data_IF_010280967965
#
_entry.id   IF_010280967965
#
_cell.length_a   1.000
_cell.length_b   1.000
_cell.length_c   1.000
_cell.angle_alpha   90.00
_cell.angle_beta   90.00
_cell.angle_gamma   90.00
#
_symmetry.space_group_name_H-M   'P 1'
#
loop_
_entity.id
_entity.type
_entity.pdbx_description
1 polymer ?
#
# COMPACT_ATOMS: atom_id res chain seq x y z
N UNK A 1 -21.87 -12.56 3.69
CA UNK A 1 -21.59 -12.15 2.47
C UNK A 1 -21.44 -10.42 2.62
N UNK A 2 -20.56 -9.90 2.19
CA UNK A 2 -20.27 -8.52 2.26
C UNK A 2 -20.29 -8.10 0.87
N UNK A 3 -20.89 -6.87 0.96
CA UNK A 3 -21.00 -5.94 -0.04
C UNK A 3 -19.91 -4.86 -0.17
N UNK A 4 -19.17 -4.89 0.88
CA UNK A 4 -17.90 -4.01 0.13
C UNK A 4 -16.36 -4.51 1.02
N UNK A 5 -15.46 -4.99 0.31
CA UNK A 5 -14.36 -5.37 1.24
C UNK A 5 -13.54 -3.90 0.93
N UNK A 6 -12.85 -3.59 2.04
CA UNK A 6 -11.76 -2.99 2.08
C UNK A 6 -10.44 -3.49 2.67
N UNK A 7 -9.41 -3.04 1.63
CA UNK A 7 -7.95 -3.92 1.74
C UNK A 7 -7.23 -2.45 1.79
N UNK A 8 -5.78 -2.79 1.98
CA UNK A 8 -5.22 -1.52 2.40
C UNK A 8 -4.58 -1.80 0.75
N UNK A 9 -3.79 -0.66 0.28
CA UNK A 9 -3.09 -0.42 -0.84
C UNK A 9 -2.12 -1.69 -1.11
N UNK A 10 -1.13 -1.62 -0.24
CA UNK A 10 -0.37 -2.90 -0.10
C UNK A 10 0.65 -2.97 0.84
N UNK A 11 1.18 -4.31 0.59
CA UNK A 11 2.07 -4.32 2.56
C UNK A 11 2.73 -4.09 2.54
N UNK A 12 3.69 -3.78 3.49
CA UNK A 12 4.91 -2.67 3.59
C UNK A 12 6.55 -3.52 3.08
N UNK A 13 6.00 -4.85 3.57
CA UNK A 13 7.09 -5.91 3.19
C UNK A 13 7.59 -5.81 2.24
N UNK A 14 6.52 -6.39 0.83
CA UNK A 14 6.56 -6.55 -0.34
C UNK A 14 6.29 -5.48 -1.11
N UNK A 15 5.28 -4.50 -1.05
CA UNK A 15 4.87 -3.72 -1.77
C UNK A 15 4.67 -4.00 -3.11
N UNK A 16 3.87 -4.81 -3.46
CA UNK A 16 3.23 -5.28 -4.50
C UNK A 16 1.92 -4.74 -5.10
N UNK A 17 0.89 -4.48 -4.34
CA UNK A 17 -0.30 -3.63 -4.50
C UNK A 17 -0.97 -5.05 -5.23
N UNK A 18 -0.69 -6.27 -5.05
CA UNK A 18 -1.77 -7.04 -5.80
C UNK A 18 -2.57 -8.07 -4.64
N UNK A 19 -2.69 -7.44 -3.53
CA UNK A 19 -3.88 -8.59 -2.11
C UNK A 19 -5.17 -8.25 -2.92
N UNK A 20 -5.50 -6.68 -2.82
CA UNK A 20 -6.80 -6.62 -2.99
C UNK A 20 -7.43 -6.90 -4.16
N UNK A 21 -6.27 -6.73 -5.05
CA UNK A 21 -6.89 -7.29 -6.43
C UNK A 21 -7.17 -8.51 -6.63
N UNK A 22 -6.30 -9.55 -6.60
CA UNK A 22 -6.32 -10.80 -6.59
C UNK A 22 -7.67 -11.59 -5.38
N UNK A 23 -7.84 -10.72 -4.54
CA UNK A 23 -9.16 -11.20 -3.71
C UNK A 23 -10.41 -10.82 -4.25
N UNK A 24 -10.10 -9.90 -5.30
CA UNK A 24 -11.48 -8.82 -6.37
C UNK A 24 -11.80 -10.64 -7.56
N UNK A 25 -10.90 -10.75 -7.94
CA UNK A 25 -10.73 -11.83 -8.81
C UNK A 25 -11.19 -13.05 -8.38
N UNK A 26 -11.37 -13.75 -6.98
CA UNK A 26 -11.20 -14.78 -6.12
C UNK A 26 -12.64 -15.10 -6.23
N UNK A 27 -13.00 -13.59 -5.52
CA UNK A 27 -14.47 -13.35 -5.49
C UNK A 27 -15.42 -12.88 -6.27
N UNK A 28 -15.35 -13.26 -7.93
CA UNK A 28 -16.03 -12.32 -8.67
C UNK A 28 -16.49 -10.74 -9.02
N UNK A 29 -15.66 -10.16 -8.07
CA UNK A 29 -16.33 -8.67 -7.92
C UNK A 29 -15.43 -7.49 -8.29
N UNK A 30 -16.08 -6.95 -8.66
CA UNK A 30 -15.49 -5.48 -9.22
C UNK A 30 -14.43 -5.33 -8.07
N UNK A 31 -13.43 -3.86 -8.59
CA UNK A 31 -12.16 -3.19 -7.51
C UNK A 31 -11.95 -1.97 -8.15
N UNK A 32 -12.20 -1.22 -7.47
CA UNK A 32 -11.53 -0.22 -7.57
C UNK A 32 -10.64 0.15 -6.80
N UNK A 33 -9.28 0.70 -6.95
CA UNK A 33 -7.75 0.49 -6.63
C UNK A 33 -7.53 2.24 -6.50
N UNK A 34 -6.86 2.24 -5.25
CA UNK A 34 -5.87 3.65 -4.44
C UNK A 34 -7.22 4.44 -4.80
N UNK A 35 -7.91 4.35 -3.81
CA UNK A 35 -9.18 5.39 -3.60
C UNK A 35 -8.82 6.05 -1.80
N UNK A 36 -9.06 7.37 -1.94
CA UNK A 36 -8.92 8.20 -1.11
C UNK A 36 -10.24 8.47 -0.40
N UNK A 37 -11.64 8.68 -1.34
CA UNK A 37 -12.80 8.95 -0.47
C UNK A 37 -13.85 7.95 -1.31
N UNK A 38 -14.86 7.45 -0.57
CA UNK A 38 -15.43 6.54 -1.49
C UNK A 38 -17.09 7.22 -0.74
N UNK A 39 -18.09 6.76 -1.52
CA UNK A 39 -19.65 7.10 -1.54
C UNK A 39 -20.50 5.93 -1.99
N UNK A 40 -21.70 5.47 -1.04
CA UNK A 40 -22.22 4.41 -1.51
C UNK A 40 -23.75 5.14 -1.26
N UNK A 41 -24.37 4.99 -2.59
CA UNK A 41 -25.76 4.97 -2.79
C UNK A 41 -26.85 4.26 -3.32
N UNK A 42 -27.39 2.96 -2.42
CA UNK A 42 -27.83 1.88 -2.57
C UNK A 42 -26.49 0.87 -3.35
N UNK A 43 -26.58 0.32 -4.08
CA UNK A 43 -25.97 -0.69 -4.57
C UNK A 43 -24.21 0.16 -5.44
N UNK A 44 -24.98 1.49 -5.32
CA UNK A 44 -23.34 2.16 -6.70
C UNK A 44 -22.65 2.78 -5.10
N UNK A 45 -21.17 2.00 -6.22
CA UNK A 45 -20.11 2.43 -5.12
C UNK A 45 -18.78 3.79 -5.76
N UNK A 46 -18.76 5.13 -5.30
CA UNK A 46 -18.93 5.78 -6.36
C UNK A 46 -17.29 6.57 -5.22
N UNK A 47 -16.01 6.20 -6.07
CA UNK A 47 -15.28 6.56 -5.15
C UNK A 47 -14.13 7.64 -6.24
N UNK A 48 -13.63 7.93 -5.39
CA UNK A 48 -12.09 9.46 -5.71
C UNK A 48 -10.77 7.98 -5.71
N UNK A 49 -10.39 8.02 -6.85
CA UNK A 49 -9.36 7.52 -6.99
C UNK A 49 -7.98 8.10 -7.11
N UNK A 50 -7.01 7.73 -6.57
CA UNK A 50 -5.59 8.54 -6.66
C UNK A 50 -4.69 7.57 -8.18
N UNK A 51 -3.70 8.38 -8.95
CA UNK A 51 -3.24 8.08 -10.20
C UNK A 51 -2.55 9.04 -10.14
N UNK A 52 -0.79 8.38 -11.12
CA UNK A 52 0.09 8.94 -11.22
C UNK A 52 -0.09 10.53 -11.78
N UNK A 53 -1.26 10.59 -12.53
CA UNK A 53 -1.51 12.09 -13.13
C UNK A 53 -2.50 12.78 -12.42
N UNK A 54 -2.95 12.72 -10.98
CA UNK A 54 -3.50 13.11 -10.13
C UNK A 54 -5.25 12.34 -9.96
N UNK A 55 -6.12 12.77 -10.11
CA UNK A 55 -7.72 11.91 -9.13
C UNK A 55 -8.37 11.58 -10.37
N UNK A 56 -9.54 10.77 -9.91
CA UNK A 56 -10.36 10.71 -10.98
C UNK A 56 -11.36 10.04 -10.21
N UNK A 57 -12.96 9.85 -10.34
CA UNK A 57 -13.99 9.56 -9.86
C UNK A 57 -14.04 8.40 -10.66
N UNK A 58 -14.35 7.34 -10.23
CA UNK A 58 -14.97 5.74 -10.58
C UNK A 58 -16.00 5.72 -10.19
N UNK A 59 -16.82 4.84 -10.55
CA UNK A 59 -18.17 3.95 -10.15
C UNK A 59 -18.19 2.96 -10.60
N UNK A 60 -18.39 2.02 -9.41
CA UNK A 60 -18.80 0.65 -9.52
C UNK A 60 -19.84 0.01 -8.84
N UNK A 61 -20.86 -0.95 -9.59
CA UNK A 61 -21.47 -1.44 -8.57
C UNK A 61 -21.49 -2.70 -6.98
N UNK A 62 -22.31 -2.92 -5.86
CA UNK A 62 -22.00 -3.96 -5.07
C UNK A 62 -22.08 -4.84 -5.65
N UNK A 63 -21.70 -5.86 -5.11
CA UNK A 63 -20.28 -6.41 -4.32
C UNK A 63 -18.94 -5.40 -4.81
N UNK A 64 -18.21 -5.03 -3.80
CA UNK A 64 -16.86 -4.59 -4.64
C UNK A 64 -15.71 -4.17 -3.41
N UNK A 65 -14.26 -4.80 -3.92
CA UNK A 65 -13.16 -4.52 -2.95
C UNK A 65 -12.63 -3.27 -3.18
N UNK A 66 -12.17 -2.66 -2.65
CA UNK A 66 -11.70 -1.25 -2.81
C UNK A 66 -10.08 -1.53 -1.98
N UNK A 67 -9.18 -0.89 -2.86
CA UNK A 67 -8.13 -0.55 -2.05
C UNK A 67 -7.68 1.06 -1.62
N UNK A 68 -6.88 1.10 -0.57
CA UNK A 68 -7.46 2.38 0.21
C UNK A 68 -6.06 3.14 0.42
N UNK A 69 -5.29 4.10 -0.01
CA UNK A 69 -4.98 5.23 0.23
C UNK A 69 -4.34 5.74 1.61
N UNK A 70 -3.93 6.62 1.79
CA UNK A 70 -3.76 7.60 2.59
C UNK A 70 -4.92 9.20 2.05
N UNK A 71 -6.00 8.82 3.31
CA UNK A 71 -7.23 9.71 3.19
C UNK A 71 -6.80 11.09 3.78
N UNK A 72 -7.06 12.16 3.27
CA UNK A 72 -7.31 13.93 3.54
C UNK A 72 -7.50 14.03 4.81
N UNK A 73 -8.56 13.17 5.30
CA UNK A 73 -8.69 13.61 7.09
C UNK A 73 -7.59 12.31 7.91
N UNK A 74 -7.46 13.38 9.06
CA UNK A 74 -6.89 13.14 10.25
C UNK A 74 -7.07 11.47 10.92
N UNK A 75 -6.34 10.33 10.94
CA UNK A 75 -7.05 9.09 11.93
C UNK A 75 -7.08 9.41 13.13
N UNK A 76 -8.49 8.88 14.04
CA UNK A 76 -8.79 8.99 15.17
C UNK A 76 -8.08 8.10 16.14
N UNK A 77 -7.59 8.39 16.85
CA UNK A 77 -6.92 8.60 17.83
C UNK A 77 -8.01 7.38 19.28
N UNK A 78 -7.27 6.51 19.57
CA UNK A 78 -7.65 5.23 20.30
C UNK A 78 -8.00 5.78 21.81
N UNK A 79 -8.86 5.86 22.18
CA UNK A 79 -9.43 6.23 23.77
C UNK A 79 -8.56 5.11 24.63
N UNK A 80 -8.11 5.20 26.08
CA UNK A 80 -7.16 4.46 26.64
C UNK A 80 -8.74 3.64 26.88
N UNK A 81 -10.06 3.88 26.98
CA UNK A 81 -10.98 2.54 27.10
C UNK A 81 -11.06 1.79 25.69
N UNK A 82 -10.98 2.41 24.94
CA UNK A 82 -10.57 1.21 23.58
C UNK A 82 -9.78 0.62 23.41
N UNK A 83 -8.32 1.47 23.77
CA UNK A 83 -6.99 0.08 24.07
C UNK A 83 -7.85 -1.17 24.72
N UNK A 84 -8.05 -0.69 25.87
CA UNK A 84 -7.98 -1.57 27.01
C UNK A 84 -9.24 -2.74 26.57
N UNK A 85 -10.40 -2.32 25.78
CA UNK A 85 -11.49 -3.23 25.23
C UNK A 85 -10.54 -4.01 23.98
N UNK A 86 -9.63 -3.65 23.29
CA UNK A 86 -9.01 -3.84 22.27
C UNK A 86 -7.99 -5.17 23.03
N UNK A 87 -7.61 -4.84 23.93
CA UNK A 87 -6.66 -5.98 24.79
C UNK A 87 -7.73 -7.14 25.02
N UNK A 88 -8.91 -6.94 25.20
CA UNK A 88 -9.48 -7.93 25.53
C UNK A 88 -9.92 -8.98 24.68
N UNK A 89 -9.98 -8.49 23.38
CA UNK A 89 -10.89 -9.10 22.56
C UNK A 89 -9.77 -10.67 22.11
N UNK A 90 -10.16 -11.50 21.69
CA UNK A 90 -9.44 -12.69 21.35
C UNK A 90 -9.08 -12.65 19.77
N UNK A 91 -7.98 -13.44 19.45
CA UNK A 91 -7.05 -13.12 17.89
C UNK A 91 -7.74 -14.32 17.31
N UNK A 92 -8.68 -14.42 15.99
CA UNK A 92 -9.07 -15.73 15.57
C UNK A 92 -7.28 -16.45 15.26
N UNK A 93 -7.16 -17.54 15.22
CA UNK A 93 -6.05 -18.32 14.70
C UNK A 93 -6.28 -19.18 13.78
N UNK A 94 -6.22 -18.89 12.66
CA UNK A 94 -6.76 -20.03 11.52
C UNK A 94 -5.20 -20.85 11.02
N UNK A 95 -5.58 -21.95 11.35
CA UNK A 95 -4.38 -23.76 10.88
C UNK A 95 -4.97 -23.49 9.57
N UNK A 96 -3.96 -24.16 9.09
CA UNK A 96 -3.79 -24.99 7.66
C UNK A 96 -4.95 -25.53 7.54
N UNK A 97 -5.39 -26.74 8.61
CA UNK A 97 -6.10 -27.90 9.13
C UNK A 97 -7.80 -26.99 9.02
N UNK A 98 -7.77 -25.84 9.10
CA UNK A 98 -9.35 -25.08 8.72
C UNK A 98 -9.26 -24.45 7.57
N UNK A 99 -8.45 -24.69 6.58
CA UNK A 99 -8.62 -24.36 5.12
C UNK A 99 -8.93 -25.97 4.30
N UNK A 100 -9.85 -25.92 3.78
CA UNK A 100 -10.41 -27.38 3.26
C UNK A 100 -10.25 -27.36 1.91
N UNK A 101 -9.81 -26.48 1.39
CA UNK A 101 -9.46 -26.36 -0.19
C UNK A 101 -8.00 -25.84 -0.71
N UNK A 102 -7.49 -25.87 0.85
CA UNK A 102 -5.65 -25.77 0.69
C UNK A 102 -5.04 -26.78 -0.34
N UNK A 103 -4.26 -26.32 -0.66
CA UNK A 103 -3.83 -27.60 -2.28
C UNK A 103 -2.40 -27.45 -1.10
N UNK A 104 -1.97 -28.88 -0.42
CA UNK A 104 -0.73 -28.58 0.27
C UNK A 104 0.44 -28.27 -0.53
N UNK A 105 0.76 -28.99 -1.54
CA UNK A 105 1.63 -29.28 -2.21
C UNK A 105 1.74 -28.06 -3.32
N UNK A 106 0.75 -27.13 -3.30
CA UNK A 106 1.07 -25.66 -3.78
C UNK A 106 1.70 -24.62 -2.97
N UNK A 107 1.69 -24.95 -1.82
CA UNK A 107 2.25 -23.57 -0.76
C UNK A 107 3.27 -24.20 -0.25
N UNK A 108 3.83 -23.28 0.74
CA UNK A 108 5.45 -23.20 1.61
C UNK A 108 6.21 -22.97 0.81
N UNK A 109 7.33 -22.89 1.56
CA UNK A 109 8.88 -22.27 1.09
C UNK A 109 9.31 -23.85 -0.30
N UNK A 110 8.92 -24.98 -0.10
CA UNK A 110 9.49 -25.18 -1.13
C UNK A 110 8.76 -25.31 -2.71
N UNK A 111 7.63 -24.74 -2.57
CA UNK A 111 6.63 -24.24 -3.87
C UNK A 111 6.78 -22.37 -4.26
N UNK A 112 7.67 -21.85 -3.15
CA UNK A 112 8.02 -20.77 -3.26
C UNK A 112 8.49 -20.48 -5.14
N UNK A 113 7.68 -19.51 -5.87
CA UNK A 113 8.11 -18.88 -7.21
C UNK A 113 9.11 -18.14 -7.51
N UNK A 114 9.85 -17.60 -6.21
CA UNK A 114 10.39 -16.58 -5.65
C UNK A 114 11.63 -16.61 -4.62
N UNK A 115 13.02 -16.82 -4.69
CA UNK A 115 13.97 -17.39 -3.64
C UNK A 115 14.80 -16.29 -3.02
N UNK A 116 14.76 -15.93 -2.30
CA UNK A 116 15.56 -14.62 -1.33
C UNK A 116 16.66 -15.48 -1.95
N UNK A 117 17.23 -14.40 -2.56
CA UNK A 117 19.04 -14.72 -2.32
C UNK A 117 19.89 -14.30 -1.42
N UNK A 118 20.08 -13.03 -0.55
CA UNK A 118 20.36 -12.55 -0.05
C UNK A 118 19.73 -11.19 0.68
N UNK A 119 19.40 -11.24 2.23
CA UNK A 119 18.96 -10.03 3.19
C UNK A 119 20.58 -9.32 3.81
N UNK A 120 20.37 -8.00 3.09
CA UNK A 120 21.34 -6.89 3.62
C UNK A 120 20.80 -5.84 4.01
N UNK A 121 21.27 -5.36 4.93
CA UNK A 121 21.07 -3.95 5.36
C UNK A 121 21.71 -3.03 4.39
N UNK A 122 21.00 -2.21 4.07
CA UNK A 122 21.44 -1.09 2.93
C UNK A 122 22.78 0.21 3.33
N UNK A 123 23.42 0.46 3.25
CA UNK A 123 24.77 1.21 2.57
C UNK A 123 24.14 2.51 3.72
N UNK A 124 24.78 2.80 4.75
CA UNK A 124 24.06 4.39 5.83
C UNK A 124 24.56 5.37 4.56
N UNK A 125 23.36 5.94 3.78
CA UNK A 125 24.28 7.39 3.18
C UNK A 125 24.96 8.07 4.45
N UNK A 126 26.04 8.78 3.62
CA UNK A 126 26.55 10.12 3.76
C UNK A 126 25.77 11.18 4.28
N UNK A 127 26.37 12.03 4.54
CA UNK A 127 26.18 13.23 4.84
C UNK A 127 26.41 13.87 3.39
N UNK A 128 25.08 14.79 3.06
CA UNK A 128 25.02 15.75 1.39
C UNK A 128 25.94 16.67 1.33
N UNK A 129 26.29 16.66 0.11
CA UNK A 129 27.37 18.29 0.19
C UNK A 129 26.83 19.57 0.29
N UNK A 130 27.39 20.56 1.25
CA UNK A 130 26.80 21.88 1.69
C UNK A 130 27.36 22.92 0.61
N UNK A 131 26.50 23.01 -0.47
CA UNK A 131 26.80 24.32 -1.46
C UNK A 131 27.13 25.61 -1.10
N UNK A 132 28.21 26.26 -0.59
CA UNK A 132 27.64 27.91 -0.48
C UNK A 132 28.89 28.61 -1.05
N UNK A 133 28.52 29.20 -1.95
CA UNK A 133 29.29 30.21 -2.67
C UNK A 133 28.86 31.51 -2.31
N UNK A 134 29.73 32.77 -2.56
CA UNK A 134 29.91 34.23 -2.40
C UNK A 134 28.32 34.73 -2.99
N UNK A 135 27.67 34.10 -3.92
CA UNK A 135 26.29 34.53 -4.79
C UNK A 135 25.51 33.62 -4.31
N UNK A 136 24.17 33.09 -4.61
CA UNK A 136 23.27 32.27 -4.60
C UNK A 136 23.14 31.65 -6.04
N UNK A 137 23.98 32.61 -6.88
CA UNK A 137 23.97 32.40 -9.07
C UNK A 137 25.32 31.17 -8.90
N UNK A 138 26.01 31.86 -7.90
CA UNK A 138 27.54 30.40 -8.41
C UNK A 138 27.02 29.13 -7.22
N UNK A 139 26.47 29.24 -6.39
CA UNK A 139 25.74 28.55 -5.29
C UNK A 139 25.13 27.04 -6.48
N UNK A 140 24.21 27.94 -7.38
CA UNK A 140 23.26 26.97 -8.24
C UNK A 140 24.32 26.75 -9.56
N UNK A 141 25.21 27.25 -10.02
CA UNK A 141 25.96 26.93 -10.77
C UNK A 141 27.01 25.90 -10.85
N UNK A 142 27.36 25.93 -9.78
CA UNK A 142 28.02 24.58 -8.76
C UNK A 142 27.50 23.28 -8.63
N UNK A 143 26.17 23.44 -7.89
CA UNK A 143 25.32 22.26 -7.91
C UNK A 143 24.69 22.10 -9.33
N UNK A 144 24.76 22.75 -10.13
CA UNK A 144 24.16 22.07 -11.19
C UNK A 144 25.49 21.14 -11.79
N UNK A 145 26.79 21.51 -11.56
CA UNK A 145 28.13 21.40 -12.39
C UNK A 145 28.09 19.50 -11.71
N UNK A 146 28.19 19.86 -10.33
CA UNK A 146 28.10 18.10 -9.65
C UNK A 146 27.04 17.81 -9.86
N UNK A 147 25.99 17.59 -10.52
CA UNK A 147 24.84 17.29 -10.81
C UNK A 147 25.15 16.25 -11.80
N UNK A 148 25.06 17.01 -12.75
CA UNK A 148 25.96 16.83 -14.12
C UNK A 148 27.07 15.78 -14.24
N UNK A 149 27.60 15.90 -13.75
CA UNK A 149 29.27 15.26 -13.11
C UNK A 149 28.66 13.95 -12.92
N UNK A 150 27.46 13.82 -11.77
CA UNK A 150 26.79 12.97 -11.02
C UNK A 150 26.21 11.72 -12.33
N UNK A 151 25.99 12.10 -13.65
CA UNK A 151 24.82 11.96 -13.62
C UNK A 151 23.49 11.88 -13.80
N UNK A 152 23.12 12.97 -12.75
CA UNK A 152 21.46 12.90 -12.45
C UNK A 152 20.65 13.21 -13.60
N UNK A 153 20.82 13.82 -14.53
CA UNK A 153 20.27 14.21 -15.84
C UNK A 153 21.02 14.09 -17.18
#
# INVERSE_FOLDING_TARGET
>A
KFDLVFCGKEATDAALGQGGLMLAEELGTSVITNITEIALDGDKVTAKQETEEGYRTVEASAPCVVTVTKPEYDPRYPTIKNKMAARKKPIGDIKEADLADLEKEKVGESNAKVQIVKLYEPAKKEAGIKIQEETPEDSAIKAVAMMADAKVF
#
